data_IF_879922847106
#
_entry.id   IF_879922847106
#
_cell.length_a   1.000
_cell.length_b   1.000
_cell.length_c   1.000
_cell.angle_alpha   90.00
_cell.angle_beta   90.00
_cell.angle_gamma   90.00
#
_symmetry.space_group_name_H-M   'P 1'
#
loop_
_entity.id
_entity.type
_entity.pdbx_description
1 polymer ?
#
# COMPACT_ATOMS: atom_id res chain seq x y z
N UNK A 1 26.67 -2.18 9.23
CA UNK A 1 25.15 -2.70 8.95
C UNK A 1 23.52 -1.66 8.85
N UNK A 2 23.70 -0.67 9.82
CA UNK A 2 22.62 0.08 10.21
C UNK A 2 22.22 0.89 8.86
N UNK A 3 23.13 1.85 8.53
CA UNK A 3 22.77 2.61 7.68
C UNK A 3 22.59 1.30 6.56
N UNK A 4 22.74 1.22 5.85
CA UNK A 4 22.34 -0.07 4.57
C UNK A 4 21.02 -0.17 4.98
N UNK A 5 20.11 -1.28 5.88
CA UNK A 5 19.04 -1.26 6.61
C UNK A 5 18.31 0.47 6.54
N UNK A 6 18.74 1.09 6.70
CA UNK A 6 18.06 2.50 6.38
C UNK A 6 17.88 3.06 4.81
N UNK A 7 18.80 2.88 4.38
CA UNK A 7 18.87 3.25 2.66
C UNK A 7 18.01 2.32 2.23
N UNK A 8 18.05 0.85 2.18
CA UNK A 8 16.69 -0.27 1.49
C UNK A 8 15.12 0.20 2.39
N UNK A 9 14.65 0.96 3.43
CA UNK A 9 13.99 1.43 4.24
C UNK A 9 13.26 2.76 3.52
N UNK A 10 14.14 3.52 3.30
CA UNK A 10 13.55 4.85 2.80
C UNK A 10 13.49 4.73 0.84
N UNK A 11 14.53 3.77 0.38
CA UNK A 11 14.11 3.62 -1.24
C UNK A 11 12.79 3.14 -1.09
N UNK A 12 12.34 1.52 -0.02
CA UNK A 12 10.80 1.30 0.30
C UNK A 12 9.86 1.93 0.12
N UNK A 13 10.19 2.97 1.03
CA UNK A 13 8.63 4.47 1.45
C UNK A 13 8.74 5.34 0.27
N UNK A 14 10.15 5.07 -0.91
CA UNK A 14 9.71 6.17 -1.72
C UNK A 14 9.00 5.49 -2.42
N UNK A 15 9.32 4.01 -3.42
CA UNK A 15 8.53 3.38 -4.23
C UNK A 15 7.17 3.38 -3.74
N UNK A 16 6.90 3.26 -2.52
CA UNK A 16 5.40 2.67 -1.83
C UNK A 16 4.83 4.64 -2.17
N UNK A 17 5.07 5.18 -2.10
CA UNK A 17 4.82 6.37 -1.77
C UNK A 17 4.36 7.13 -3.47
N UNK A 18 5.08 6.53 -4.42
CA UNK A 18 5.16 6.46 -6.38
C UNK A 18 3.84 5.48 -6.51
N UNK A 19 3.57 4.20 -6.07
CA UNK A 19 3.17 3.15 -5.87
C UNK A 19 1.03 3.99 -5.49
N UNK A 20 1.21 4.73 -4.13
CA UNK A 20 0.48 5.17 -3.81
C UNK A 20 -0.80 6.10 -4.69
N UNK A 21 0.44 7.38 -5.32
CA UNK A 21 0.37 8.00 -6.10
C UNK A 21 -0.45 7.81 -7.51
N UNK A 22 0.40 6.76 -8.08
CA UNK A 22 0.17 6.49 -9.21
C UNK A 22 -1.51 5.66 -9.24
N UNK A 23 -2.33 4.81 -7.82
CA UNK A 23 -3.40 4.93 -7.62
C UNK A 23 -4.64 6.30 -7.18
N UNK A 24 -3.50 7.29 -7.58
CA UNK A 24 -4.71 8.64 -7.15
C UNK A 24 -5.03 8.86 -5.75
N UNK A 25 -4.63 8.07 -5.13
CA UNK A 25 -5.00 7.83 -3.37
C UNK A 25 -4.67 9.03 -2.53
N UNK A 26 -3.71 9.91 -3.20
CA UNK A 26 -3.14 11.46 -2.68
C UNK A 26 -4.14 12.45 -2.90
N UNK A 27 -5.25 12.15 -4.07
CA UNK A 27 -5.77 13.43 -4.25
C UNK A 27 -7.42 13.05 -4.43
N UNK A 28 -7.55 11.35 -4.51
CA UNK A 28 -9.09 10.95 -4.57
C UNK A 28 -9.21 10.38 -3.68
N UNK A 29 -8.20 9.81 -2.41
CA UNK A 29 -8.69 8.73 -1.29
C UNK A 29 -9.72 9.79 -0.47
N UNK A 30 -11.25 9.20 -0.15
CA UNK A 30 -11.64 9.95 1.09
C UNK A 30 -10.45 10.26 2.11
N UNK A 31 -11.05 11.34 2.63
CA UNK A 31 -10.27 11.91 3.81
C UNK A 31 -10.79 11.66 5.46
N UNK A 32 -10.99 9.84 5.12
CA UNK A 32 -11.61 9.24 6.60
C UNK A 32 -10.49 8.08 7.07
N UNK A 33 -10.69 7.40 7.98
CA UNK A 33 -9.51 6.70 8.57
C UNK A 33 -8.96 5.48 8.14
N UNK A 34 -10.02 5.04 6.90
CA UNK A 34 -10.26 4.20 5.82
C UNK A 34 -9.23 4.40 5.07
N UNK A 35 -9.62 5.58 4.52
CA UNK A 35 -8.60 6.17 3.30
C UNK A 35 -7.20 6.10 3.45
N UNK A 36 -6.80 6.85 4.87
CA UNK A 36 -5.68 6.79 5.31
C UNK A 36 -5.07 5.49 5.73
N UNK A 37 -5.79 4.14 6.20
CA UNK A 37 -5.49 3.17 6.35
C UNK A 37 -4.82 2.68 5.20
N UNK A 38 -5.93 2.49 3.80
CA UNK A 38 -5.33 2.19 2.27
C UNK A 38 -4.17 2.80 1.42
N UNK A 39 -3.99 4.24 2.06
CA UNK A 39 -2.42 4.77 1.44
C UNK A 39 -1.62 3.87 2.62
N UNK A 40 -1.43 3.62 3.85
CA UNK A 40 -0.07 3.43 4.76
C UNK A 40 0.21 1.86 4.21
N UNK A 41 -1.15 1.08 4.06
CA UNK A 41 -0.92 -0.15 3.55
C UNK A 41 -0.28 -0.42 2.12
N UNK A 42 -1.09 0.84 1.09
CA UNK A 42 -0.32 0.61 -0.07
C UNK A 42 0.56 0.77 -0.19
N UNK A 43 1.64 1.84 0.46
CA UNK A 43 3.02 2.15 0.64
C UNK A 43 3.47 0.97 1.11
N UNK A 44 3.20 0.45 2.08
CA UNK A 44 4.28 -1.04 2.88
C UNK A 44 3.91 -1.93 2.00
N UNK A 45 2.91 -2.36 1.20
CA UNK A 45 2.22 -3.60 0.72
C UNK A 45 2.73 -3.49 -1.19
N UNK A 46 2.83 -2.34 -1.58
CA UNK A 46 2.85 -2.16 -3.26
C UNK A 46 4.34 -2.19 -3.10
N UNK A 47 5.37 -1.60 -2.74
CA UNK A 47 7.00 -2.79 -3.14
C UNK A 47 6.97 -4.23 -2.87
N UNK A 48 5.75 -4.73 -1.99
CA UNK A 48 5.70 -6.21 -1.61
C UNK A 48 5.50 -6.85 -3.04
N UNK A 49 4.07 -6.31 -3.52
CA UNK A 49 3.77 -6.87 -4.71
C UNK A 49 4.69 -6.86 -5.82
N UNK A 50 5.86 -5.31 -6.29
CA UNK A 50 6.54 -5.87 -7.06
C UNK A 50 7.83 -7.14 -6.85
N UNK A 51 7.53 -7.20 -5.75
CA UNK A 51 8.16 -8.77 -5.53
C UNK A 51 7.50 -9.71 -5.48
N UNK A 52 6.49 -9.81 -6.09
CA UNK A 52 5.55 -10.61 -6.52
C UNK A 52 4.69 -11.40 -5.69
N UNK A 53 4.52 -10.29 -4.44
CA UNK A 53 3.58 -11.24 -3.12
C UNK A 53 2.51 -10.15 -3.31
N UNK A 54 1.40 -11.34 -4.00
CA UNK A 54 0.19 -11.23 -4.07
C UNK A 54 -0.89 -11.39 -2.85
N UNK A 55 -0.73 -10.58 -2.30
CA UNK A 55 -1.79 -11.26 -0.80
C UNK A 55 -3.28 -11.01 -1.23
N UNK A 56 -3.88 -12.23 -1.40
CA UNK A 56 -5.34 -12.22 -1.69
C UNK A 56 -6.08 -12.15 0.01
N UNK A 57 -7.06 -11.57 0.28
CA UNK A 57 -8.00 -11.74 1.14
C UNK A 57 -8.80 -12.93 0.86
N UNK A 58 -8.29 -14.01 1.45
CA UNK A 58 -8.98 -15.95 0.72
C UNK A 58 -10.66 -15.89 1.69
N UNK A 59 -10.69 -14.66 2.55
CA UNK A 59 -12.43 -15.50 3.21
C UNK A 59 -13.10 -13.42 2.72
N UNK A 60 -13.47 -12.89 1.64
CA UNK A 60 -14.07 -11.71 1.51
C UNK A 60 -15.74 -12.40 1.79
N UNK A 61 -16.67 -12.57 2.67
CA UNK A 61 -17.92 -12.04 2.43
C UNK A 61 -18.51 -11.30 1.93
N UNK A 62 -18.47 -10.81 1.16
CA UNK A 62 -19.00 -9.45 0.56
C UNK A 62 -20.87 -9.95 0.50
N UNK A 63 -21.72 -9.54 1.20
CA UNK A 63 -22.80 -9.51 1.18
C UNK A 63 -23.85 -9.93 -0.46
N UNK A 64 -24.67 -10.70 -0.59
CA UNK A 64 -25.48 -10.58 -2.31
C UNK A 64 -25.66 -9.35 -2.48
N UNK A 65 -25.72 -8.77 -3.62
CA UNK A 65 -26.75 -7.64 -3.97
C UNK A 65 -27.98 -8.37 -3.62
N UNK A 66 -29.45 -7.14 -3.29
CA UNK A 66 -30.75 -7.94 -3.73
C UNK A 66 -30.99 -7.00 -5.03
#
# INVERSE_FOLDING_TARGET
MTRIVGLLVLIWLIVGAVAAGQRGYFTHASQTCAGAGTIAVTVIAGPLNYFGLNPKVSNCTVPQPS
#
